data_IF_907720386804
#
_entry.id   IF_907720386804
#
_cell.length_a   1.000
_cell.length_b   1.000
_cell.length_c   1.000
_cell.angle_alpha   90.00
_cell.angle_beta   90.00
_cell.angle_gamma   90.00
#
_symmetry.space_group_name_H-M   'P 1'
#
loop_
_entity.id
_entity.type
_entity.pdbx_description
1 polymer ?
#
# COMPACT_ATOMS: atom_id res chain seq x y z
N UNK A 1 -24.04 -23.60 26.10
CA UNK A 1 -24.27 -22.11 25.85
C UNK A 1 -25.61 -21.96 27.27
N UNK A 2 -25.60 -20.80 27.78
CA UNK A 2 -26.66 -20.79 28.54
C UNK A 2 -27.61 -20.24 27.83
N UNK A 3 -29.45 -19.76 28.00
CA UNK A 3 -30.43 -19.22 27.87
C UNK A 3 -30.28 -18.14 27.31
N UNK A 4 -29.24 -17.07 28.13
CA UNK A 4 -29.02 -15.62 28.02
C UNK A 4 -28.17 -16.02 26.48
N UNK A 5 -26.97 -16.09 26.61
CA UNK A 5 -26.48 -16.60 25.18
C UNK A 5 -26.98 -16.52 23.83
N UNK A 6 -28.34 -17.74 24.06
CA UNK A 6 -28.79 -18.32 22.97
C UNK A 6 -29.80 -17.09 22.35
N UNK A 7 -30.54 -16.38 23.28
CA UNK A 7 -31.39 -15.36 23.12
C UNK A 7 -30.74 -13.81 22.78
N UNK A 8 -29.59 -13.67 23.30
CA UNK A 8 -28.91 -12.73 22.59
C UNK A 8 -28.01 -12.90 21.07
N UNK A 9 -28.16 -14.18 21.01
CA UNK A 9 -27.65 -14.03 19.41
C UNK A 9 -29.08 -14.01 18.46
N UNK A 10 -29.98 -15.13 19.09
CA UNK A 10 -31.10 -14.51 17.96
C UNK A 10 -32.01 -13.37 18.21
N UNK A 11 -31.45 -12.32 19.00
CA UNK A 11 -31.99 -10.80 19.46
C UNK A 11 -31.14 -10.52 17.77
N UNK A 12 -29.67 -10.52 17.56
CA UNK A 12 -29.14 -9.97 16.98
C UNK A 12 -28.47 -10.50 15.91
N UNK A 13 -29.38 -11.54 15.27
CA UNK A 13 -29.29 -12.30 14.13
C UNK A 13 -29.29 -11.46 12.50
N UNK A 14 -30.07 -10.18 12.82
CA UNK A 14 -30.39 -9.82 11.21
C UNK A 14 -28.45 -8.74 11.29
N UNK A 15 -27.77 -7.86 12.69
CA UNK A 15 -26.92 -7.21 12.48
C UNK A 15 -25.79 -8.18 12.03
N UNK A 16 -25.91 -9.52 12.57
CA UNK A 16 -24.59 -10.78 12.41
C UNK A 16 -24.48 -10.88 10.86
N UNK A 17 -25.97 -11.17 10.28
CA UNK A 17 -25.84 -11.56 9.11
C UNK A 17 -25.43 -10.41 7.70
N UNK A 18 -25.82 -8.98 8.63
CA UNK A 18 -25.49 -7.57 7.73
C UNK A 18 -24.19 -7.31 7.86
N UNK A 19 -23.41 -7.61 8.79
CA UNK A 19 -21.93 -8.01 9.05
C UNK A 19 -21.45 -8.99 7.77
N UNK A 20 -21.38 -10.06 7.57
CA UNK A 20 -21.54 -11.03 7.78
C UNK A 20 -21.07 -10.58 5.99
N UNK A 21 -22.28 -10.04 5.40
CA UNK A 21 -22.48 -9.97 3.79
C UNK A 21 -21.34 -9.17 3.45
N UNK A 22 -20.84 -8.26 4.18
CA UNK A 22 -19.85 -6.73 3.49
C UNK A 22 -18.88 -6.99 4.07
N UNK A 23 -18.02 -8.26 4.48
CA UNK A 23 -17.15 -9.13 4.36
C UNK A 23 -16.95 -9.63 3.32
N UNK A 24 -15.21 -9.29 2.62
CA UNK A 24 -15.01 -10.12 1.44
C UNK A 24 -14.86 -11.31 2.07
N UNK A 25 -15.07 -12.45 1.02
CA UNK A 25 -15.30 -14.26 1.60
C UNK A 25 -14.39 -14.70 1.51
N UNK A 26 -13.14 -14.16 1.68
CA UNK A 26 -11.97 -14.62 2.77
C UNK A 26 -12.11 -15.41 3.75
N UNK A 27 -10.98 -16.20 4.06
CA UNK A 27 -10.73 -16.91 5.37
C UNK A 27 -10.86 -16.16 7.13
N UNK A 28 -11.16 -14.40 6.67
CA UNK A 28 -10.98 -13.59 7.71
C UNK A 28 -12.47 -13.87 8.71
N UNK A 29 -13.70 -14.41 7.76
CA UNK A 29 -14.50 -14.72 8.32
C UNK A 29 -14.74 -15.70 9.38
N UNK A 30 -14.32 -16.92 9.16
CA UNK A 30 -14.18 -17.71 9.50
C UNK A 30 -13.18 -17.78 10.91
N UNK A 31 -12.48 -16.82 11.06
CA UNK A 31 -11.54 -16.59 12.65
C UNK A 31 -12.08 -15.23 12.64
N UNK A 32 -13.09 -14.55 12.68
CA UNK A 32 -13.78 -13.29 13.72
C UNK A 32 -14.56 -13.68 14.26
N UNK A 33 -14.32 -13.53 15.88
CA UNK A 33 -15.31 -13.97 16.93
C UNK A 33 -16.00 -12.51 16.84
N UNK A 34 -15.77 -11.33 16.51
CA UNK A 34 -16.23 -10.09 16.99
C UNK A 34 -16.31 -8.77 16.09
N UNK A 35 -17.43 -8.50 15.82
CA UNK A 35 -18.05 -7.27 15.08
C UNK A 35 -17.53 -6.15 15.04
N UNK A 36 -16.31 -6.10 15.52
CA UNK A 36 -15.34 -4.82 15.37
C UNK A 36 -15.57 -3.88 14.32
N UNK A 37 -16.01 -3.02 13.95
CA UNK A 37 -15.78 -1.61 12.76
C UNK A 37 -14.47 -0.66 13.07
N UNK A 38 -14.13 -0.62 11.67
CA UNK A 38 -13.21 0.26 12.07
C UNK A 38 -13.31 1.67 12.58
N UNK A 39 -12.47 2.56 13.21
CA UNK A 39 -12.47 3.50 14.08
C UNK A 39 -13.29 4.60 12.81
N UNK A 40 -12.41 4.67 11.29
CA UNK A 40 -12.73 5.32 10.64
C UNK A 40 -13.50 4.81 9.17
N UNK A 41 -14.45 4.32 9.17
CA UNK A 41 -15.02 3.52 7.79
C UNK A 41 -14.94 4.06 7.22
N UNK A 42 -15.19 5.48 6.69
CA UNK A 42 -15.63 5.95 5.43
C UNK A 42 -14.07 6.68 4.86
N UNK A 43 -13.31 6.79 5.79
CA UNK A 43 -11.58 7.35 5.54
C UNK A 43 -10.56 5.80 4.51
N UNK A 44 -11.22 4.62 5.47
CA UNK A 44 -10.40 3.86 4.68
C UNK A 44 -11.07 3.53 4.01
N UNK A 45 -12.76 3.53 3.39
CA UNK A 45 -13.20 3.20 2.27
C UNK A 45 -12.91 4.44 1.07
N UNK A 46 -12.38 5.67 1.70
CA UNK A 46 -11.77 6.51 0.70
C UNK A 46 -10.37 6.43 0.65
N UNK A 47 -9.84 6.15 0.92
CA UNK A 47 -8.34 5.39 1.28
C UNK A 47 -8.00 4.26 0.12
N UNK A 48 -9.27 3.31 0.45
CA UNK A 48 -9.06 2.01 -0.87
C UNK A 48 -9.60 2.41 -2.07
N UNK A 49 -10.68 3.17 -2.58
CA UNK A 49 -11.19 3.76 -3.47
C UNK A 49 -9.74 4.72 -4.20
N UNK A 50 -9.02 5.00 -3.16
CA UNK A 50 -8.10 5.90 -3.90
C UNK A 50 -6.68 5.03 -4.50
N UNK A 51 -6.26 4.39 -3.97
CA UNK A 51 -5.68 3.62 -4.21
C UNK A 51 -5.96 2.74 -5.44
N UNK A 52 -7.12 1.95 -5.28
CA UNK A 52 -7.52 0.98 -6.35
C UNK A 52 -7.56 1.78 -7.92
N UNK A 53 -8.42 3.43 -7.98
CA UNK A 53 -7.72 4.32 -8.48
C UNK A 53 -6.59 4.31 -9.37
N UNK A 54 -5.93 4.94 -8.28
CA UNK A 54 -4.37 4.98 -8.53
C UNK A 54 -3.33 4.05 -9.36
N UNK A 55 -3.67 2.90 -8.71
CA UNK A 55 -3.33 1.43 -9.56
C UNK A 55 -4.07 1.41 -11.23
N UNK A 56 -5.17 1.40 -10.98
CA UNK A 56 -5.69 1.63 -12.63
C UNK A 56 -5.13 2.81 -13.60
N UNK A 57 -4.68 3.83 -12.98
CA UNK A 57 -4.05 4.78 -13.78
C UNK A 57 -2.30 4.49 -14.00
N UNK A 58 -1.82 3.45 -12.72
CA UNK A 58 -0.72 2.74 -13.56
C UNK A 58 -0.40 1.81 -14.48
N UNK A 59 -1.07 2.66 -15.81
CA UNK A 59 -0.45 1.56 -16.68
C UNK A 59 1.12 0.83 -16.58
N UNK A 60 1.66 -0.56 -16.94
CA UNK A 60 3.06 -0.07 -16.03
C UNK A 60 4.00 0.23 -17.47
N UNK A 61 4.65 1.05 -16.77
CA UNK A 61 6.09 1.59 -17.03
C UNK A 61 7.08 0.80 -17.39
N UNK A 62 6.80 -0.22 -18.35
CA UNK A 62 7.82 -1.54 -19.13
C UNK A 62 7.62 -1.16 -20.55
N UNK A 63 6.90 -0.62 -21.21
CA UNK A 63 6.46 -0.33 -22.51
C UNK A 63 6.77 0.82 -23.09
N UNK A 64 7.19 1.70 -22.97
CA UNK A 64 7.67 2.97 -23.71
C UNK A 64 9.35 3.36 -23.83
N UNK A 65 10.04 2.24 -24.66
CA UNK A 65 10.96 2.27 -25.45
C UNK A 65 10.89 3.29 -26.16
N UNK A 66 12.47 4.01 -26.33
CA UNK A 66 13.00 4.41 -26.93
C UNK A 66 12.33 5.26 -28.47
N UNK A 67 11.92 6.44 -28.23
CA UNK A 67 12.31 7.09 -30.19
C UNK A 67 13.18 8.89 -29.65
N UNK A 68 14.58 8.50 -29.81
CA UNK A 68 15.03 9.45 -30.81
C UNK A 68 14.33 9.82 -31.99
N UNK A 69 14.17 11.00 -32.23
CA UNK A 69 13.77 11.87 -33.07
C UNK A 69 14.23 12.96 -33.35
N UNK A 70 15.29 14.10 -33.32
CA UNK A 70 15.82 14.79 -33.34
C UNK A 70 14.64 16.22 -34.19
N UNK A 71 14.10 16.84 -33.75
CA UNK A 71 14.77 18.48 -34.07
C UNK A 71 13.30 19.45 -33.54
N UNK A 72 14.33 20.64 -32.87
CA UNK A 72 13.89 21.83 -32.44
C UNK A 72 12.15 22.77 -32.32
N UNK A 73 12.23 22.85 -31.05
CA UNK A 73 11.45 24.70 -30.59
C UNK A 73 10.49 24.46 -29.42
N UNK A 74 10.82 25.44 -28.53
CA UNK A 74 10.35 25.99 -27.78
C UNK A 74 8.97 25.77 -27.09
N UNK A 75 8.83 25.26 -26.11
CA UNK A 75 7.87 25.50 -25.30
C UNK A 75 8.00 25.38 -24.07
N UNK A 76 7.45 25.61 -22.74
CA UNK A 76 7.40 25.51 -21.32
C UNK A 76 7.11 24.21 -20.52
N UNK A 77 7.50 23.15 -20.91
CA UNK A 77 7.38 21.95 -20.33
C UNK A 77 6.58 22.31 -18.56
N UNK A 78 5.86 22.33 -18.38
CA UNK A 78 5.51 22.65 -16.38
C UNK A 78 6.01 20.85 -16.19
N UNK A 79 7.02 21.10 -15.50
CA UNK A 79 7.54 20.08 -14.94
C UNK A 79 6.44 19.09 -13.92
N UNK A 80 5.89 17.84 -14.36
CA UNK A 80 5.37 16.98 -13.87
C UNK A 80 5.70 16.93 -12.61
N UNK A 81 5.50 16.64 -11.38
CA UNK A 81 6.34 16.52 -10.01
C UNK A 81 6.46 14.84 -10.38
N UNK A 82 8.35 14.81 -9.94
CA UNK A 82 8.67 13.66 -9.94
C UNK A 82 8.46 13.23 -9.04
N UNK A 83 8.15 12.00 -8.56
CA UNK A 83 7.27 11.14 -7.66
C UNK A 83 8.77 10.70 -6.59
N UNK A 84 8.99 10.50 -5.50
CA UNK A 84 10.00 10.30 -5.01
C UNK A 84 10.35 8.84 -5.05
N UNK A 85 11.96 9.12 -5.42
CA UNK A 85 12.64 8.30 -5.42
C UNK A 85 13.30 6.83 -4.90
N UNK A 86 13.08 5.91 -4.85
CA UNK A 86 13.22 4.74 -4.04
C UNK A 86 14.33 4.73 -2.72
N UNK A 87 14.89 5.74 -2.63
CA UNK A 87 16.07 6.53 -1.59
C UNK A 87 15.18 7.25 -1.02
N UNK A 88 14.53 8.24 -1.17
CA UNK A 88 13.79 9.37 -0.41
C UNK A 88 12.58 8.36 0.07
N UNK A 89 11.57 7.77 -0.32
CA UNK A 89 10.86 6.55 -0.37
C UNK A 89 11.44 5.63 1.40
N UNK A 90 12.43 5.30 1.03
CA UNK A 90 13.16 4.58 2.12
C UNK A 90 13.22 5.59 3.33
N UNK A 91 14.05 6.53 2.97
CA UNK A 91 14.51 7.51 4.12
C UNK A 91 13.37 7.91 4.86
N UNK A 92 12.08 8.21 3.95
CA UNK A 92 10.76 8.75 4.75
C UNK A 92 10.38 7.59 6.06
N UNK A 93 10.44 6.18 5.17
CA UNK A 93 9.88 5.24 6.05
C UNK A 93 10.93 5.03 7.00
N UNK A 94 12.11 5.34 7.60
CA UNK A 94 13.23 4.93 8.35
C UNK A 94 12.57 5.98 9.84
N UNK A 95 12.28 7.48 9.18
CA UNK A 95 12.02 8.28 9.89
C UNK A 95 10.38 8.19 10.23
N UNK A 96 9.41 7.70 10.04
CA UNK A 96 8.73 7.31 9.87
C UNK A 96 8.34 5.74 11.52
N UNK A 97 9.32 5.49 10.80
CA UNK A 97 9.66 4.31 11.64
C UNK A 97 10.30 5.01 13.56
N UNK A 98 10.85 5.52 12.90
CA UNK A 98 11.68 5.85 14.36
C UNK A 98 11.14 6.62 15.34
N UNK A 99 10.04 7.81 14.85
CA UNK A 99 8.96 8.42 14.90
C UNK A 99 7.90 7.98 15.79
N UNK A 100 7.22 6.31 15.19
CA UNK A 100 6.00 5.83 15.75
C UNK A 100 6.44 5.20 17.03
N UNK A 101 8.05 4.30 16.71
CA UNK A 101 8.41 3.86 17.78
C UNK A 101 8.18 4.22 19.25
N UNK A 102 8.61 5.77 19.08
CA UNK A 102 8.38 6.78 20.57
C UNK A 102 7.14 6.71 21.02
N UNK A 103 5.97 6.77 20.14
CA UNK A 103 4.85 6.74 20.57
C UNK A 103 3.49 5.59 21.49
N UNK A 104 3.09 6.38 22.86
CA UNK A 104 2.83 5.36 23.81
C UNK A 104 1.56 4.61 22.88
N UNK A 105 1.00 4.84 21.98
CA UNK A 105 0.02 3.89 21.12
C UNK A 105 0.80 2.88 20.26
N UNK A 106 1.69 3.15 20.41
CA UNK A 106 2.78 1.95 19.60
C UNK A 106 2.51 0.61 19.24
N UNK A 107 1.86 0.01 18.46
CA UNK A 107 1.19 -1.25 18.56
C UNK A 107 2.02 -2.26 17.36
N UNK A 108 2.63 -3.45 18.11
CA UNK A 108 3.51 -4.13 17.74
C UNK A 108 2.91 -4.93 15.90
N UNK A 109 1.79 -4.92 15.95
CA UNK A 109 1.42 -4.90 14.56
C UNK A 109 1.90 -3.78 13.46
N UNK A 110 1.07 -3.25 13.92
CA UNK A 110 1.46 -1.42 13.12
C UNK A 110 2.87 -1.42 13.04
N UNK A 111 3.88 -1.48 13.63
CA UNK A 111 5.51 -1.52 13.26
C UNK A 111 5.72 -2.49 12.40
N UNK A 112 5.29 -3.58 12.55
CA UNK A 112 5.41 -4.83 11.54
C UNK A 112 5.06 -4.84 10.21
N UNK A 113 3.87 -4.09 9.73
CA UNK A 113 3.36 -3.51 8.85
C UNK A 113 4.21 -2.49 8.17
N UNK A 114 4.86 -1.44 9.04
CA UNK A 114 5.48 -0.35 8.66
C UNK A 114 6.67 -0.86 7.85
N UNK A 115 7.33 -1.76 8.28
CA UNK A 115 8.78 -2.70 8.54
C UNK A 115 8.70 -3.44 7.26
N UNK A 116 7.96 -3.71 7.26
CA UNK A 116 7.17 -4.67 5.85
C UNK A 116 7.40 -3.79 4.47
N UNK A 117 6.91 -2.42 4.55
CA UNK A 117 6.50 -1.65 3.86
C UNK A 117 7.77 -1.00 3.16
N UNK A 118 9.29 -0.87 4.27
CA UNK A 118 9.75 -0.38 4.41
C UNK A 118 10.58 -1.23 3.01
N UNK A 119 10.70 -2.75 3.92
CA UNK A 119 11.56 -3.73 3.41
C UNK A 119 11.80 -3.67 1.55
N UNK A 120 10.10 -3.46 1.30
CA UNK A 120 9.21 -3.84 -0.27
C UNK A 120 10.45 -2.69 -0.78
N UNK A 121 10.37 -1.45 -0.36
CA UNK A 121 11.08 0.06 -1.05
C UNK A 121 12.26 -0.37 -0.65
N UNK A 122 13.44 -0.94 0.25
CA UNK A 122 14.79 -1.14 -0.37
C UNK A 122 14.48 -2.68 -1.22
N UNK A 123 14.06 -3.85 -1.23
CA UNK A 123 13.98 -4.16 -2.41
C UNK A 123 13.75 -3.83 -3.81
N UNK A 124 13.12 -3.03 -4.10
CA UNK A 124 12.95 -2.21 -5.18
C UNK A 124 14.10 -1.28 -5.14
N UNK A 125 15.05 -0.56 -4.46
CA UNK A 125 16.09 0.18 -4.57
C UNK A 125 17.47 -1.21 -4.83
N UNK A 126 17.53 -2.42 -4.55
CA UNK A 126 18.41 -3.35 -5.12
C UNK A 126 17.69 -3.80 -6.33
N UNK A 127 16.88 -4.07 -6.60
CA UNK A 127 16.29 -4.17 -7.93
C UNK A 127 16.74 -3.08 -9.39
N UNK A 128 16.72 -1.88 -8.52
CA UNK A 128 17.03 -0.98 -9.95
C UNK A 128 18.46 -0.95 -9.79
N UNK A 129 18.96 -0.96 -8.68
CA UNK A 129 20.60 -1.29 -8.51
C UNK A 129 21.15 -2.61 -9.76
N UNK A 130 20.55 -3.43 -9.64
CA UNK A 130 21.21 -4.57 -10.17
C UNK A 130 20.12 -4.34 -11.57
N UNK A 131 19.96 -3.40 -12.18
CA UNK A 131 19.18 -3.50 -13.64
C UNK A 131 20.62 -3.08 -14.62
N UNK A 132 21.85 -2.19 -14.06
CA UNK A 132 23.01 -1.82 -14.39
C UNK A 132 23.74 -2.71 -15.11
N UNK A 133 23.47 -3.63 -16.03
CA UNK A 133 23.63 -4.48 -16.86
C UNK A 133 25.32 -4.41 -17.49
N UNK A 134 25.70 -5.45 -17.89
CA UNK A 134 27.44 -5.38 -18.42
C UNK A 134 27.26 -4.45 -19.52
N UNK A 135 26.47 -4.22 -20.24
CA UNK A 135 26.41 -3.24 -21.09
C UNK A 135 27.59 -1.63 -20.43
N UNK A 136 27.08 -1.34 -19.69
CA UNK A 136 27.69 -0.69 -19.47
C UNK A 136 29.43 -0.16 -19.35
N UNK A 137 29.85 -2.02 -18.87
CA UNK A 137 31.24 -2.12 -19.38
C UNK A 137 32.29 -2.32 -20.59
N UNK A 138 31.36 -2.71 -21.70
CA UNK A 138 31.30 -2.58 -22.86
C UNK A 138 32.16 -0.63 -23.59
N UNK A 139 31.19 -0.11 -23.31
CA UNK A 139 31.40 1.18 -23.76
C UNK A 139 32.47 2.31 -23.27
N UNK A 140 33.49 1.64 -22.70
CA UNK A 140 34.31 2.50 -22.00
C UNK A 140 35.75 1.19 -22.55
N UNK A 141 35.84 0.55 -23.47
CA UNK A 141 36.79 -0.23 -24.37
C UNK A 141 36.97 0.76 -25.67
#
# INVERSE_FOLDING_TARGET
MGEATITDIKNNRHAIMDFASKMDSGDGIKRRKVMKVAKYPNLDKAMEMWFIQKRSLNKPISSLQNEESDDSSSDESMGTPKGPTSAEAFAAFETGLEWFEKQAECCPTQLLLLKRLRDLVAEKRVAAHRQIKIDNFVKNI
#
